data_IF_901725341877
#
_entry.id   IF_901725341877
#
_cell.length_a   1.000
_cell.length_b   1.000
_cell.length_c   1.000
_cell.angle_alpha   90.00
_cell.angle_beta   90.00
_cell.angle_gamma   90.00
#
_symmetry.space_group_name_H-M   'P 1'
#
loop_
_entity.id
_entity.type
_entity.pdbx_description
1 polymer ?
#
# COMPACT_ATOMS: atom_id res chain seq x y z
N UNK A 1 -3.53 5.27 21.06
CA UNK A 1 -5.06 5.15 20.11
C UNK A 1 -4.83 4.44 18.90
N UNK A 2 -3.38 5.15 18.13
CA UNK A 2 -3.18 4.04 16.63
C UNK A 2 -2.39 2.73 17.25
N UNK A 3 -1.65 2.61 18.08
CA UNK A 3 -1.45 1.20 18.68
C UNK A 3 -2.63 0.42 19.00
N UNK A 4 -3.54 0.59 19.46
CA UNK A 4 -4.82 -0.28 19.73
C UNK A 4 -5.65 -0.09 18.56
N UNK A 5 -5.63 0.29 17.74
CA UNK A 5 -6.55 0.56 16.83
C UNK A 5 -5.70 -0.44 15.46
N UNK A 6 -4.55 -0.33 15.40
CA UNK A 6 -3.69 -1.62 14.51
C UNK A 6 -3.93 -2.90 14.75
N UNK A 7 -4.09 -3.02 16.74
CA UNK A 7 -4.03 -4.83 17.38
C UNK A 7 -5.39 -4.85 16.38
N UNK A 8 -6.61 -4.25 16.89
CA UNK A 8 -7.84 -4.21 16.14
C UNK A 8 -8.24 -4.77 15.17
N UNK A 9 -7.38 -4.11 13.90
CA UNK A 9 -7.75 -4.46 12.72
C UNK A 9 -6.83 -5.34 12.02
N UNK A 10 -5.92 -5.60 13.01
CA UNK A 10 -4.96 -6.84 12.61
C UNK A 10 -5.93 -7.89 12.54
N UNK A 11 -6.44 -7.89 14.30
CA UNK A 11 -7.83 -9.27 14.77
C UNK A 11 -8.46 -9.50 13.69
N UNK A 12 -9.35 -8.21 13.51
CA UNK A 12 -10.34 -8.83 12.14
C UNK A 12 -9.91 -9.30 10.84
N UNK A 13 -8.73 -8.84 10.71
CA UNK A 13 -8.10 -9.02 9.25
C UNK A 13 -8.13 -10.47 9.54
N UNK A 14 -7.02 -11.40 10.79
CA UNK A 14 -6.99 -12.72 10.82
C UNK A 14 -8.31 -13.39 11.06
N UNK A 15 -9.06 -12.59 11.70
CA UNK A 15 -10.49 -13.40 11.45
C UNK A 15 -11.63 -13.57 10.22
N UNK A 16 -11.44 -12.52 9.28
CA UNK A 16 -11.72 -12.44 7.99
C UNK A 16 -10.70 -13.87 7.09
N UNK A 17 -9.68 -13.71 7.37
CA UNK A 17 -8.90 -14.97 6.99
C UNK A 17 -9.35 -16.18 7.41
N UNK A 18 -9.39 -16.68 8.76
CA UNK A 18 -10.23 -17.94 9.12
C UNK A 18 -11.35 -18.22 8.70
N UNK A 19 -12.50 -17.43 8.60
CA UNK A 19 -13.78 -17.05 8.12
C UNK A 19 -14.00 -18.25 6.65
N UNK A 20 -12.64 -17.85 5.77
CA UNK A 20 -12.57 -18.57 4.05
C UNK A 20 -12.79 -16.91 3.57
N UNK A 21 -13.09 -15.74 3.90
CA UNK A 21 -13.06 -15.11 3.26
C UNK A 21 -11.82 -14.48 1.84
N UNK A 22 -11.00 -15.45 1.61
CA UNK A 22 -10.03 -16.10 0.81
C UNK A 22 -10.05 -17.29 0.44
N UNK A 23 -11.31 -18.10 0.40
CA UNK A 23 -11.61 -19.25 0.19
C UNK A 23 -10.73 -20.12 -0.66
N UNK A 24 -10.29 -19.42 -2.14
CA UNK A 24 -9.39 -20.16 -2.57
C UNK A 24 -7.90 -20.04 -2.24
N UNK A 25 -8.03 -19.41 -1.05
CA UNK A 25 -6.42 -19.73 -0.59
C UNK A 25 -6.49 -19.94 1.07
N UNK A 26 -7.12 -21.19 1.17
CA UNK A 26 -6.74 -21.75 2.60
C UNK A 26 -5.65 -22.12 2.74
N UNK A 27 -4.29 -21.64 2.48
CA UNK A 27 -3.29 -21.64 2.75
C UNK A 27 -2.56 -21.49 3.95
N UNK A 28 -2.61 -22.64 4.77
CA UNK A 28 -1.91 -22.31 6.33
C UNK A 28 -0.61 -21.09 6.33
N UNK A 29 -0.30 -21.34 5.43
CA UNK A 29 1.12 -20.35 5.10
C UNK A 29 0.63 -18.89 4.94
N UNK A 30 -0.64 -18.38 4.64
CA UNK A 30 -0.73 -17.29 4.89
C UNK A 30 -0.75 -16.18 5.79
N UNK A 31 -0.01 -15.46 6.44
CA UNK A 31 0.02 -14.89 7.24
C UNK A 31 -0.98 -13.24 7.52
N UNK A 32 -1.10 -12.57 8.34
CA UNK A 32 -1.77 -11.53 8.68
C UNK A 32 -0.18 -10.34 8.64
N UNK A 33 0.18 -9.33 8.14
CA UNK A 33 1.21 -8.65 8.48
C UNK A 33 0.51 -7.67 8.99
N UNK A 34 1.73 -6.23 9.33
CA UNK A 34 1.64 -4.65 9.98
C UNK A 34 0.65 -4.32 9.29
N UNK A 35 -0.48 -3.65 9.82
CA UNK A 35 -0.95 -2.95 9.44
C UNK A 35 -0.77 -1.50 8.77
N UNK A 36 -1.04 -0.90 7.89
CA UNK A 36 -1.17 0.53 7.37
C UNK A 36 -1.63 1.67 7.31
N UNK A 37 -1.67 2.30 7.64
CA UNK A 37 -2.43 3.71 7.69
C UNK A 37 -2.34 3.78 6.14
N UNK A 38 -3.86 4.08 5.34
CA UNK A 38 -3.76 4.86 4.17
C UNK A 38 -4.64 6.51 4.60
N UNK A 39 -3.79 7.49 3.90
CA UNK A 39 -4.13 8.80 3.98
C UNK A 39 -4.82 9.31 3.22
N UNK A 40 -5.44 10.42 3.41
CA UNK A 40 -6.63 11.09 2.15
C UNK A 40 -6.08 12.05 1.63
N UNK A 41 -5.90 12.66 0.92
CA UNK A 41 -5.00 13.98 0.58
C UNK A 41 -5.09 14.79 1.48
N UNK A 42 -5.91 15.31 2.61
CA UNK A 42 -5.89 15.99 3.19
C UNK A 42 -5.17 15.55 4.61
N UNK A 43 -4.48 14.81 4.55
CA UNK A 43 -3.58 14.01 5.40
C UNK A 43 -4.37 13.39 6.94
N UNK A 44 -5.68 12.98 6.46
CA UNK A 44 -6.47 12.75 7.42
C UNK A 44 -6.34 11.08 7.17
N UNK A 45 -6.49 9.95 7.73
CA UNK A 45 -6.54 8.76 7.74
C UNK A 45 -7.86 8.33 7.63
N UNK A 46 -7.96 7.28 5.84
CA UNK A 46 -9.20 7.10 5.55
C UNK A 46 -9.16 5.34 5.37
N UNK A 47 -8.17 4.78 5.60
CA UNK A 47 -8.62 3.52 5.55
C UNK A 47 -7.44 2.94 6.55
N UNK A 48 -7.29 1.42 6.56
CA UNK A 48 -5.83 0.80 7.31
C UNK A 48 -5.79 -0.57 5.64
N UNK A 49 -4.43 -0.77 5.29
CA UNK A 49 -4.08 -1.82 4.64
C UNK A 49 -3.09 -2.95 5.50
N UNK A 50 -3.82 -4.01 5.12
CA UNK A 50 -3.63 -4.83 6.17
C UNK A 50 -2.75 -6.38 4.73
N UNK A 51 -1.92 -6.46 4.88
CA UNK A 51 -1.02 -7.37 3.65
C UNK A 51 -1.33 -8.30 4.32
N UNK A 52 -2.10 -9.33 3.60
CA UNK A 52 -1.65 -10.70 3.58
C UNK A 52 -0.22 -11.47 3.20
N UNK A 53 0.54 -12.05 3.87
CA UNK A 53 1.61 -12.38 2.97
C UNK A 53 2.02 -13.87 3.35
N UNK A 54 3.19 -14.49 2.25
CA UNK A 54 3.22 -15.79 1.93
C UNK A 54 4.96 -15.47 2.33
N UNK A 55 5.76 -15.75 2.91
CA UNK A 55 7.14 -15.39 2.95
C UNK A 55 7.30 -14.15 2.74
N UNK A 56 7.81 -13.86 2.06
CA UNK A 56 8.54 -12.46 1.79
C UNK A 56 7.74 -12.14 0.14
N UNK A 57 6.29 -12.65 0.06
CA UNK A 57 5.36 -12.51 -1.65
C UNK A 57 4.31 -11.75 -0.88
N UNK A 58 3.52 -10.67 -1.21
CA UNK A 58 2.27 -10.40 -1.35
C UNK A 58 1.03 -11.03 -1.79
N UNK A 59 0.53 -12.07 -1.58
CA UNK A 59 -0.31 -12.62 -1.71
C UNK A 59 -1.76 -11.58 -1.58
N UNK A 60 -2.18 -10.73 -1.03
CA UNK A 60 -3.30 -10.05 -1.32
C UNK A 60 -3.64 -9.21 0.18
N UNK A 61 -4.17 -8.46 0.17
CA UNK A 61 -4.62 -7.66 1.31
C UNK A 61 -5.53 -7.21 1.54
N UNK A 62 -6.53 -6.98 2.86
CA UNK A 62 -7.17 -6.69 2.91
C UNK A 62 -7.54 -5.28 3.58
N UNK A 63 -8.58 -4.53 3.41
CA UNK A 63 -8.84 -2.94 3.26
C UNK A 63 -10.13 -2.49 3.98
N UNK A 64 -9.59 -2.14 5.44
CA UNK A 64 -10.81 -1.48 6.39
C UNK A 64 -10.77 -0.03 6.56
N UNK A 65 -11.87 0.45 6.58
CA UNK A 65 -12.28 1.44 6.93
C UNK A 65 -12.12 1.85 8.47
N UNK A 66 -11.61 2.87 9.03
CA UNK A 66 -11.07 3.39 10.73
C UNK A 66 -12.16 2.94 11.55
N UNK A 67 -13.27 2.75 10.82
CA UNK A 67 -14.11 2.22 11.70
C UNK A 67 -14.28 0.46 12.00
N UNK A 68 -13.35 -0.08 11.48
CA UNK A 68 -13.09 -1.42 11.40
C UNK A 68 -13.51 -2.35 10.45
N UNK A 69 -14.72 -1.67 9.49
CA UNK A 69 -15.40 -2.18 8.48
C UNK A 69 -14.62 -2.73 7.12
N UNK A 70 -14.87 -3.91 6.85
CA UNK A 70 -14.23 -4.13 5.64
C UNK A 70 -14.81 -3.49 4.28
N UNK A 71 -13.46 -2.99 3.82
CA UNK A 71 -14.06 -2.37 2.67
C UNK A 71 -13.80 -3.29 1.01
N UNK A 72 -12.51 -3.96 1.48
CA UNK A 72 -12.21 -4.96 0.60
C UNK A 72 -11.33 -5.72 0.34
N UNK A 73 -11.15 -6.96 -0.11
CA UNK A 73 -10.38 -8.04 0.13
C UNK A 73 -9.86 -8.39 -1.05
N UNK A 74 -8.06 -8.12 -1.56
CA UNK A 74 -7.88 -8.00 -2.97
C UNK A 74 -6.89 -9.33 -2.74
N UNK A 75 -7.16 -9.96 -3.63
CA UNK A 75 -5.84 -11.05 -4.20
C UNK A 75 -4.82 -11.33 -5.52
N UNK A 76 -4.02 -11.20 -5.47
CA UNK A 76 -2.97 -11.50 -6.71
C UNK A 76 -2.66 -12.58 -6.84
N UNK A 77 -2.93 -12.59 -8.15
CA UNK A 77 -2.85 -13.77 -9.07
C UNK A 77 -2.06 -14.91 -8.79
N UNK A 78 -2.21 -16.13 -8.67
CA UNK A 78 -1.49 -16.88 -8.14
C UNK A 78 -1.72 -18.11 -8.66
N UNK A 79 -1.31 -19.55 -8.16
CA UNK A 79 -2.13 -20.80 -8.10
C UNK A 79 -1.99 -21.05 -6.96
N UNK A 80 -2.42 -22.41 -6.56
CA UNK A 80 -2.07 -22.78 -5.02
C UNK A 80 -0.92 -23.49 -4.56
N UNK A 81 -0.15 -22.92 -3.64
CA UNK A 81 1.16 -23.23 -3.18
C UNK A 81 2.36 -22.36 -4.57
N UNK A 82 2.14 -21.73 -5.23
CA UNK A 82 2.60 -20.89 -5.89
C UNK A 82 2.48 -19.38 -5.58
N UNK A 83 3.49 -18.78 -5.04
CA UNK A 83 3.51 -17.45 -5.05
C UNK A 83 4.46 -16.18 -5.79
N UNK A 84 5.03 -17.26 -6.74
CA UNK A 84 6.25 -16.65 -6.98
C UNK A 84 5.85 -14.88 -7.94
N UNK A 85 4.67 -15.60 -8.34
CA UNK A 85 4.35 -13.87 -9.56
C UNK A 85 3.90 -13.01 -8.50
N UNK A 86 3.61 -12.79 -7.29
CA UNK A 86 3.20 -12.29 -6.17
C UNK A 86 4.02 -10.98 -6.60
N UNK A 87 3.85 -10.07 -5.95
CA UNK A 87 4.71 -8.75 -5.57
C UNK A 87 5.16 -9.42 -4.40
N UNK A 88 6.27 -8.63 -4.22
CA UNK A 88 6.90 -8.90 -2.73
C UNK A 88 6.40 -7.85 -1.99
N UNK A 89 6.13 -8.48 -1.01
CA UNK A 89 5.77 -7.23 0.54
C UNK A 89 6.80 -5.96 0.81
N UNK A 90 7.68 -6.24 0.63
CA UNK A 90 8.68 -5.03 0.61
C UNK A 90 8.23 -3.94 -0.35
N UNK A 91 8.27 -4.03 -1.60
CA UNK A 91 7.54 -3.08 -2.61
C UNK A 91 6.34 -2.39 -2.45
N UNK A 92 5.50 -2.61 -1.29
CA UNK A 92 4.19 -2.38 -0.64
C UNK A 92 4.42 -1.56 0.78
N UNK A 93 5.71 -2.19 1.62
CA UNK A 93 5.80 -1.79 2.97
C UNK A 93 6.84 -1.83 3.62
N UNK A 94 7.92 -1.64 2.60
CA UNK A 94 9.01 -0.89 3.20
C UNK A 94 9.59 0.38 2.68
N UNK A 95 9.81 1.26 3.15
CA UNK A 95 9.61 3.10 3.11
C UNK A 95 11.14 2.83 2.03
N UNK A 96 12.30 1.97 2.46
CA UNK A 96 13.37 2.15 1.85
C UNK A 96 13.31 1.88 1.06
N UNK A 97 12.28 0.76 0.48
CA UNK A 97 12.31 -0.08 -0.77
C UNK A 97 11.51 0.53 -2.04
N UNK A 98 10.71 1.54 -0.98
CA UNK A 98 9.63 2.30 -1.88
C UNK A 98 10.01 3.73 -2.33
N UNK A 99 11.34 4.26 -1.81
CA UNK A 99 11.98 5.50 -1.79
C UNK A 99 12.85 5.08 -3.01
N UNK A 100 13.34 3.62 -3.30
CA UNK A 100 14.46 3.61 -4.29
C UNK A 100 13.72 3.65 -5.33
N UNK A 101 12.62 3.13 -4.89
CA UNK A 101 12.32 2.75 -6.38
C UNK A 101 11.54 4.45 -6.90
N UNK A 102 10.92 5.36 -5.97
CA UNK A 102 10.74 6.77 -6.42
C UNK A 102 12.12 7.60 -7.33
N UNK A 103 12.99 6.50 -6.74
CA UNK A 103 14.57 7.66 -7.53
C UNK A 103 14.76 7.25 -8.65
N UNK A 104 14.53 6.29 -9.09
CA UNK A 104 14.31 5.92 -10.41
C UNK A 104 13.94 6.85 -11.49
N UNK A 105 12.77 7.69 -11.12
CA UNK A 105 12.48 8.67 -11.60
C UNK A 105 12.57 10.31 -11.29
N UNK A 106 13.00 10.18 -9.93
CA UNK A 106 13.66 11.82 -9.43
C UNK A 106 14.83 12.17 -10.43
N UNK A 107 14.78 13.59 -10.96
CA UNK A 107 15.71 14.43 -11.59
C UNK A 107 16.57 14.97 -10.73
N UNK A 108 17.82 15.48 -11.37
CA UNK A 108 19.34 15.46 -10.62
C UNK A 108 18.51 16.87 -9.78
N UNK A 109 18.80 17.03 -8.69
CA UNK A 109 18.97 17.78 -7.52
C UNK A 109 17.40 18.12 -7.17
N UNK A 110 16.87 17.30 -7.27
CA UNK A 110 15.70 17.00 -6.54
C UNK A 110 15.83 15.93 -4.79
N UNK A 111 15.02 16.35 -4.09
CA UNK A 111 15.23 15.96 -2.90
C UNK A 111 13.84 15.17 -2.60
N UNK A 112 13.58 13.26 -2.18
CA UNK A 112 12.41 13.04 -2.07
C UNK A 112 11.78 12.77 -0.57
N UNK A 113 10.98 13.71 -0.12
CA UNK A 113 10.00 13.53 0.94
C UNK A 113 10.07 12.15 1.28
N UNK A 114 9.55 12.18 2.85
CA UNK A 114 9.25 10.44 3.45
C UNK A 114 7.73 10.38 2.64
N UNK A 115 7.71 8.84 2.01
CA UNK A 115 6.43 8.49 1.40
C UNK A 115 5.13 8.46 1.98
N UNK A 116 4.30 8.52 1.72
CA UNK A 116 2.62 8.38 2.49
C UNK A 116 1.85 7.31 1.46
N UNK A 117 1.73 6.59 2.16
CA UNK A 117 0.71 5.46 1.90
C UNK A 117 -0.75 6.35 1.55
N UNK A 118 -1.35 6.47 0.05
CA UNK A 118 -2.66 6.88 0.05
C UNK A 118 -3.30 6.31 -0.93
N UNK A 119 -4.12 7.29 -2.14
CA UNK A 119 -4.48 6.76 -3.17
C UNK A 119 -4.62 7.43 -4.36
N UNK A 120 -4.88 7.16 -5.61
CA UNK A 120 -4.62 8.23 -6.96
C UNK A 120 -5.81 8.27 -7.16
N UNK A 121 -6.73 9.53 -6.60
CA UNK A 121 -8.20 9.80 -7.03
C UNK A 121 -9.11 8.99 -6.61
N UNK A 122 -8.82 7.85 -6.58
CA UNK A 122 -10.23 6.71 -5.80
C UNK A 122 -9.17 6.12 -5.18
N UNK A 123 -10.18 5.39 -3.84
CA UNK A 123 -9.58 4.90 -2.79
C UNK A 123 -9.08 3.35 -3.03
N UNK A 124 -9.71 3.05 -4.31
CA UNK A 124 -9.51 1.59 -5.05
C UNK A 124 -7.84 1.51 -5.37
N UNK A 125 -7.37 2.73 -5.88
CA UNK A 125 -6.21 2.90 -6.62
C UNK A 125 -5.08 3.18 -5.69
N UNK A 126 -4.59 2.63 -5.26
CA UNK A 126 -3.50 2.26 -3.59
C UNK A 126 -2.07 2.44 -4.64
N UNK A 127 -1.32 4.15 -3.40
CA UNK A 127 -0.20 4.39 -3.99
C UNK A 127 0.51 5.05 -2.73
N UNK A 128 1.66 4.46 -2.82
CA UNK A 128 2.36 5.51 -2.14
C UNK A 128 3.04 7.04 -2.96
N UNK A 129 2.67 8.21 -2.05
CA UNK A 129 3.09 9.44 -2.68
C UNK A 129 4.16 10.05 -1.79
N UNK A 130 4.99 10.13 -3.09
CA UNK A 130 6.56 11.26 -2.60
C UNK A 130 6.55 12.19 -3.30
N UNK A 131 7.01 13.05 -2.04
CA UNK A 131 7.05 14.48 -2.97
C UNK A 131 8.64 14.85 -3.31
N UNK A 132 8.75 15.29 -4.65
CA UNK A 132 10.08 15.60 -5.26
C UNK A 132 10.08 16.74 -5.55
N UNK A 133 10.68 17.35 -4.47
CA UNK A 133 11.29 19.41 -4.83
C UNK A 133 12.65 19.26 -5.24
N UNK A 134 12.50 20.24 -6.08
CA UNK A 134 14.07 20.53 -6.58
C UNK A 134 14.37 21.53 -5.38
N UNK A 135 15.93 21.86 -6.07
CA UNK A 135 16.51 23.11 -5.27
C UNK A 135 15.87 24.69 -5.62
N UNK A 136 15.33 24.28 -6.93
CA UNK A 136 15.13 26.04 -7.43
C UNK A 136 13.55 26.20 -6.62
N UNK A 137 12.93 25.11 -5.92
CA UNK A 137 11.96 24.91 -5.27
C UNK A 137 10.56 24.43 -5.96
N UNK A 138 10.69 24.20 -7.09
CA UNK A 138 9.39 23.61 -7.63
C UNK A 138 9.41 22.21 -7.19
N UNK A 139 8.46 21.76 -7.30
CA UNK A 139 7.62 20.42 -7.00
C UNK A 139 7.26 19.66 -7.43
N UNK A 140 7.32 18.12 -7.44
CA UNK A 140 6.19 17.15 -7.99
C UNK A 140 5.85 16.35 -7.06
N UNK A 141 4.83 15.61 -7.51
CA UNK A 141 4.61 14.01 -6.99
C UNK A 141 4.64 12.88 -7.51
N UNK A 142 5.54 12.23 -6.88
CA UNK A 142 5.51 11.08 -7.60
C UNK A 142 4.49 9.51 -6.83
N UNK A 143 4.00 8.62 -7.80
CA UNK A 143 3.59 7.80 -7.03
C UNK A 143 4.17 6.68 -7.15
N UNK A 144 4.32 5.64 -6.23
CA UNK A 144 4.77 4.57 -6.43
C UNK A 144 3.82 3.16 -6.12
N UNK A 145 3.39 2.28 -6.62
CA UNK A 145 2.83 1.30 -6.65
C UNK A 145 3.18 -0.16 -6.83
N UNK A 146 3.35 -0.61 -6.05
CA UNK A 146 4.46 -1.71 -6.26
C UNK A 146 5.45 -1.60 -6.89
N UNK A 147 6.53 -1.90 -7.90
CA UNK A 147 7.45 -1.55 -8.50
C UNK A 147 6.59 -0.66 -9.72
N UNK A 148 5.71 -0.06 -10.12
CA UNK A 148 5.59 1.07 -11.04
C UNK A 148 5.36 2.03 -10.29
N UNK A 149 6.52 3.26 -11.11
CA UNK A 149 6.79 4.50 -10.30
C UNK A 149 5.95 5.49 -11.88
N UNK A 150 5.22 6.44 -11.42
CA UNK A 150 4.54 7.32 -12.08
C UNK A 150 4.47 8.74 -11.78
N UNK A 151 4.68 9.83 -12.62
CA UNK A 151 4.23 11.09 -12.17
C UNK A 151 2.49 11.34 -11.71
N UNK A 152 2.67 12.17 -10.78
CA UNK A 152 0.95 12.56 -10.58
C UNK A 152 0.58 13.67 -11.30
N UNK A 153 0.06 13.05 -12.48
CA UNK A 153 -0.79 14.18 -13.44
C UNK A 153 -2.38 14.71 -13.22
N UNK A 154 -2.88 14.53 -11.83
CA UNK A 154 -4.02 14.92 -11.58
C UNK A 154 -3.97 16.67 -11.50
N UNK A 155 -3.08 17.04 -11.02
CA UNK A 155 -3.52 18.13 -10.80
C UNK A 155 -3.23 18.88 -12.57
N UNK A 156 -2.88 18.55 -13.02
CA UNK A 156 -3.02 18.81 -14.87
C UNK A 156 -4.16 19.00 -15.57
N UNK A 157 -4.85 17.71 -15.25
CA UNK A 157 -6.12 17.23 -15.67
C UNK A 157 -6.90 18.16 -15.55
N UNK A 158 -6.89 18.94 -14.39
CA UNK A 158 -7.69 19.79 -13.94
C UNK A 158 -7.76 21.58 -14.54
N UNK A 159 -6.08 21.64 -15.07
CA UNK A 159 -5.72 23.03 -16.15
C UNK A 159 -6.71 23.12 -17.14
#
# INVERSE_FOLDING_TARGET
>A
MEIGDKANVRREAEALLQQGFLAQQRDPAVRVGEPLAIMDPDSTQHSWFVPLEVGPKLAGFAQFLTSLVPLRVSSFQHTPGNYDRCPDVADWTDVNRILQHASSMARQGERLSEPILTYDRDPSRLAWKVLAKSSSGDSRYLFVAGTAVYEDSGSRGLG
#
